data_IF_204680785134
#
_entry.id   IF_204680785134
#
_cell.length_a   1.000
_cell.length_b   1.000
_cell.length_c   1.000
_cell.angle_alpha   90.00
_cell.angle_beta   90.00
_cell.angle_gamma   90.00
#
_symmetry.space_group_name_H-M   'P 1'
#
loop_
_entity.id
_entity.type
_entity.pdbx_description
1 polymer ?
#
# COMPACT_ATOMS: atom_id res chain seq x y z
N UNK A 1 -34.80 -1.30 24.02
CA UNK A 1 -34.53 -0.57 25.29
C UNK A 1 -33.61 0.30 24.54
N UNK A 2 -33.52 1.21 25.13
CA UNK A 2 -32.74 2.30 25.15
C UNK A 2 -30.72 1.95 25.02
N UNK A 3 -30.60 0.82 26.24
CA UNK A 3 -29.28 0.37 26.03
C UNK A 3 -28.65 -0.60 25.03
N UNK A 4 -29.67 -1.20 24.45
CA UNK A 4 -29.38 -1.86 23.21
C UNK A 4 -29.17 -1.17 21.59
N UNK A 5 -30.12 -0.16 21.80
CA UNK A 5 -29.37 0.78 20.70
C UNK A 5 -28.23 1.63 20.99
N UNK A 6 -27.99 1.90 22.09
CA UNK A 6 -26.64 2.58 22.51
C UNK A 6 -25.52 1.53 21.95
N UNK A 7 -25.64 0.08 22.81
CA UNK A 7 -24.66 -0.81 22.04
C UNK A 7 -24.35 -1.13 21.13
N UNK A 8 -25.42 -1.27 20.12
CA UNK A 8 -25.38 -0.90 18.54
C UNK A 8 -24.81 0.29 18.03
N UNK A 9 -24.90 1.41 18.59
CA UNK A 9 -24.32 2.68 17.52
C UNK A 9 -22.68 2.88 18.60
N UNK A 10 -22.33 1.79 19.55
CA UNK A 10 -21.18 1.86 19.95
C UNK A 10 -20.42 0.48 19.10
N UNK A 11 -20.75 -0.33 18.77
CA UNK A 11 -20.42 -1.11 17.89
C UNK A 11 -19.92 -0.92 16.68
N UNK A 12 -21.47 -0.25 15.77
CA UNK A 12 -20.81 0.50 14.26
C UNK A 12 -19.81 1.33 14.58
N UNK A 13 -19.99 2.30 15.39
CA UNK A 13 -18.78 3.43 15.73
C UNK A 13 -17.43 2.65 15.94
N UNK A 14 -17.38 1.68 16.50
CA UNK A 14 -16.09 1.10 16.71
C UNK A 14 -15.45 -0.07 15.69
N UNK A 15 -16.79 -0.03 14.59
CA UNK A 15 -16.05 -1.04 13.16
C UNK A 15 -15.79 0.50 12.24
N UNK A 16 -16.34 1.08 12.07
CA UNK A 16 -16.02 2.83 11.57
C UNK A 16 -14.77 3.29 11.59
N UNK A 17 -14.75 3.14 12.91
CA UNK A 17 -12.50 3.51 13.39
C UNK A 17 -11.87 2.58 13.42
N UNK A 18 -12.23 1.18 12.75
CA UNK A 18 -11.55 0.07 12.52
C UNK A 18 -11.14 0.14 10.98
N UNK A 19 -12.02 0.45 9.93
CA UNK A 19 -12.37 -0.11 8.81
C UNK A 19 -11.51 1.54 8.19
N UNK A 20 -12.32 2.47 8.47
CA UNK A 20 -12.29 3.69 8.19
C UNK A 20 -10.37 4.47 7.84
N UNK A 21 -9.66 3.97 8.73
CA UNK A 21 -8.57 4.46 8.67
C UNK A 21 -7.64 3.29 7.12
N UNK A 22 -8.23 2.43 7.15
CA UNK A 22 -7.57 1.41 5.92
C UNK A 22 -7.80 2.22 4.63
N UNK A 23 -9.01 2.58 4.11
CA UNK A 23 -9.42 3.22 3.30
C UNK A 23 -8.41 4.89 3.04
N UNK A 24 -8.96 5.53 4.36
CA UNK A 24 -7.87 6.92 4.30
C UNK A 24 -6.68 7.01 3.94
N UNK A 25 -5.65 5.89 4.46
CA UNK A 25 -3.94 6.17 4.98
C UNK A 25 -3.49 5.10 4.24
N UNK A 26 -4.18 4.72 3.04
CA UNK A 26 -3.38 4.18 2.17
C UNK A 26 -3.11 4.85 0.87
N UNK A 27 -1.57 5.50 1.00
CA UNK A 27 -1.38 6.32 -0.01
C UNK A 27 0.34 6.26 -0.32
N UNK A 28 0.72 6.99 -1.61
CA UNK A 28 2.03 6.46 -2.39
C UNK A 28 2.53 7.52 -2.16
N UNK A 29 4.16 8.32 -2.10
CA UNK A 29 5.01 9.42 -1.95
C UNK A 29 5.85 8.86 -2.62
N UNK A 30 6.41 9.50 -3.81
CA UNK A 30 7.71 9.33 -4.35
C UNK A 30 8.14 10.27 -3.82
N UNK A 31 9.57 10.24 -3.56
CA UNK A 31 10.23 11.42 -2.59
C UNK A 31 11.76 10.97 -3.55
N UNK A 32 12.97 12.10 -3.30
CA UNK A 32 13.84 11.94 -4.65
C UNK A 32 14.85 10.71 -4.74
N UNK A 33 14.58 10.01 -3.36
CA UNK A 33 15.33 8.61 -3.54
C UNK A 33 14.65 7.31 -2.92
N UNK A 34 13.59 7.84 -2.69
CA UNK A 34 12.76 6.50 -1.95
C UNK A 34 11.60 6.08 -2.24
N UNK A 35 10.41 5.27 -2.54
CA UNK A 35 9.22 5.38 -2.97
C UNK A 35 9.02 5.13 -1.34
N UNK A 36 7.86 6.07 -0.77
CA UNK A 36 7.03 5.52 0.44
C UNK A 36 5.66 5.19 0.18
N UNK A 37 5.50 3.89 0.75
CA UNK A 37 4.56 3.26 0.56
C UNK A 37 3.60 3.21 2.08
N UNK A 38 2.52 3.56 2.38
CA UNK A 38 1.73 3.48 3.42
C UNK A 38 0.22 3.09 3.12
N UNK A 39 0.31 1.68 3.92
CA UNK A 39 -1.31 1.03 3.83
C UNK A 39 -2.07 0.76 5.33
N UNK A 40 -3.22 1.81 5.46
CA UNK A 40 -3.68 1.96 6.62
C UNK A 40 -2.81 2.61 7.83
N UNK A 41 -2.88 2.19 9.27
CA UNK A 41 -2.01 2.58 10.38
C UNK A 41 -0.71 1.39 10.67
N UNK A 42 -1.07 0.36 9.75
CA UNK A 42 0.07 -0.14 10.54
C UNK A 42 1.35 -0.62 9.73
N UNK A 43 1.03 -0.30 7.96
CA UNK A 43 2.23 -0.47 7.48
C UNK A 43 2.47 0.62 6.71
N UNK A 44 3.86 0.89 6.89
CA UNK A 44 4.82 1.59 6.50
C UNK A 44 6.22 1.54 6.06
N UNK A 45 6.31 1.32 5.10
CA UNK A 45 7.64 0.99 4.30
C UNK A 45 8.35 2.08 3.46
N UNK A 46 9.48 2.16 3.38
CA UNK A 46 10.21 2.92 2.52
C UNK A 46 11.64 2.06 1.58
N UNK A 47 11.54 2.44 0.55
CA UNK A 47 11.90 1.23 -0.26
C UNK A 47 13.12 2.42 -1.67
N UNK A 48 14.25 2.20 -1.15
CA UNK A 48 14.83 3.08 -2.39
C UNK A 48 15.20 2.57 -3.68
N UNK A 49 15.00 3.63 -4.56
CA UNK A 49 14.93 3.39 -5.90
C UNK A 49 15.71 2.09 -5.99
N UNK A 50 17.22 2.11 -5.88
CA UNK A 50 18.45 1.69 -6.64
C UNK A 50 17.79 -0.22 -5.52
N UNK A 51 17.30 0.38 -4.55
CA UNK A 51 17.08 -1.44 -3.82
C UNK A 51 16.30 -2.27 -4.89
N UNK A 52 14.67 -1.75 -5.62
CA UNK A 52 14.32 -2.39 -6.68
C UNK A 52 14.61 -3.23 -7.86
N UNK A 53 14.17 -4.33 -7.79
CA UNK A 53 14.75 -5.68 -8.18
C UNK A 53 13.47 -6.01 -9.52
N UNK A 54 12.36 -5.72 -9.16
CA UNK A 54 11.36 -5.67 -10.44
C UNK A 54 9.91 -5.30 -9.69
N UNK A 55 9.51 -4.74 -10.80
CA UNK A 55 7.80 -5.39 -10.65
C UNK A 55 7.17 -5.28 -11.62
N UNK A 56 5.67 -5.79 -11.39
CA UNK A 56 5.03 -6.39 -11.99
C UNK A 56 3.42 -6.80 -12.13
N UNK A 57 2.80 -6.51 -12.88
CA UNK A 57 1.17 -6.40 -12.50
C UNK A 57 1.11 -8.15 -12.28
N UNK A 58 0.21 -7.91 -11.11
CA UNK A 58 -0.04 -9.65 -10.43
C UNK A 58 -1.48 -9.47 -10.32
N UNK A 59 -2.55 -10.61 -10.62
CA UNK A 59 -3.79 -10.80 -10.48
C UNK A 59 -3.59 -11.99 -9.31
N UNK A 60 -2.64 -11.92 -8.44
CA UNK A 60 -2.20 -13.23 -7.19
C UNK A 60 -3.73 -12.46 -6.17
N UNK A 61 -4.17 -13.37 -5.81
CA UNK A 61 -5.74 -13.01 -4.87
C UNK A 61 -4.80 -13.43 -3.01
N UNK A 62 -3.50 -13.88 -3.14
CA UNK A 62 -2.95 -13.99 -1.81
C UNK A 62 -3.75 -12.50 -1.20
N UNK A 63 -3.57 -12.84 0.62
CA UNK A 63 -4.22 -11.78 1.16
C UNK A 63 -2.55 -10.60 1.45
N UNK A 64 -3.20 -9.56 0.98
CA UNK A 64 -2.42 -8.90 1.16
C UNK A 64 -3.25 -7.57 1.29
N UNK A 65 -2.28 -6.96 2.11
CA UNK A 65 -3.42 -5.22 1.91
C UNK A 65 -3.56 -4.48 1.54
N UNK A 66 -4.24 -4.95 0.13
CA UNK A 66 -4.76 -4.04 -1.00
C UNK A 66 -5.99 -3.66 -1.28
N UNK A 67 -6.89 -2.88 -1.50
CA UNK A 67 -8.23 -2.55 -1.45
C UNK A 67 -8.61 -2.59 -3.12
N UNK A 68 -7.67 -3.21 -3.96
CA UNK A 68 -8.20 -3.61 -5.51
C UNK A 68 -7.51 -5.13 -5.56
N UNK A 69 -8.34 -5.97 -6.88
CA UNK A 69 -7.43 -6.89 -7.44
C UNK A 69 -6.60 -6.52 -8.27
N UNK A 70 -6.39 -5.61 -8.86
CA UNK A 70 -5.49 -5.05 -9.74
C UNK A 70 -4.58 -4.62 -9.18
N UNK A 71 -3.46 -5.38 -8.97
CA UNK A 71 -2.18 -5.42 -8.24
C UNK A 71 -0.78 -5.23 -8.87
N UNK A 72 0.02 -4.36 -8.17
CA UNK A 72 1.90 -4.09 -8.63
C UNK A 72 2.30 -4.77 -7.82
N UNK A 73 2.85 -6.10 -8.01
CA UNK A 73 3.96 -6.24 -7.15
C UNK A 73 5.48 -6.14 -7.36
N UNK A 74 5.98 -5.37 -6.48
CA UNK A 74 7.32 -4.23 -6.37
C UNK A 74 8.54 -5.65 -5.54
N UNK A 75 9.17 -6.36 -6.02
CA UNK A 75 10.42 -6.81 -5.64
C UNK A 75 11.29 -6.22 -4.93
N UNK A 76 11.88 -6.09 -3.94
CA UNK A 76 12.73 -5.06 -3.34
C UNK A 76 14.00 -6.10 -2.34
N UNK A 77 15.30 -5.45 -2.32
CA UNK A 77 16.45 -5.39 -1.13
C UNK A 77 16.21 -4.77 -0.17
N UNK A 78 15.84 -5.69 1.00
CA UNK A 78 16.13 -5.15 2.13
C UNK A 78 16.99 -5.65 3.21
N UNK A 79 17.91 -5.10 4.07
CA UNK A 79 18.84 -5.54 4.53
C UNK A 79 19.39 -7.12 4.09
N UNK A 80 19.93 -7.03 2.68
CA UNK A 80 20.50 -8.24 1.73
C UNK A 80 18.87 -9.49 1.65
N UNK A 81 18.12 -8.72 2.18
CA UNK A 81 17.19 -10.12 1.47
C UNK A 81 15.94 -9.79 0.52
N UNK A 82 15.71 -10.83 -0.08
CA UNK A 82 14.64 -10.15 -1.48
C UNK A 82 13.16 -10.23 -0.50
N UNK A 83 12.21 -8.92 -0.08
CA UNK A 83 11.22 -8.62 0.10
C UNK A 83 10.54 -8.28 -1.28
N UNK A 84 8.83 -8.69 -0.72
CA UNK A 84 8.09 -8.12 -2.10
C UNK A 84 6.75 -7.64 -1.06
N UNK A 85 6.46 -6.46 -1.94
CA UNK A 85 5.15 -5.90 -1.81
C UNK A 85 4.08 -6.08 -3.04
N UNK A 86 2.89 -6.33 -2.73
CA UNK A 86 1.64 -6.04 -3.40
C UNK A 86 1.19 -4.63 -3.19
N UNK A 87 0.92 -3.94 -4.13
CA UNK A 87 -0.07 -2.41 -4.22
C UNK A 87 -0.76 -2.51 -5.37
N UNK A 88 -1.67 -1.14 -4.82
CA UNK A 88 -3.12 -1.02 -5.73
C UNK A 88 -3.04 0.56 -5.90
N UNK A 89 -2.52 0.71 -6.79
CA UNK A 89 -2.16 2.39 -7.01
C UNK A 89 -3.59 2.80 -7.91
N UNK A 90 -4.21 3.45 -7.39
CA UNK A 90 -5.47 4.28 -8.12
C UNK A 90 -5.18 4.44 -9.65
N UNK A 91 -4.40 5.05 -10.03
CA UNK A 91 -3.66 5.06 -11.09
C UNK A 91 -2.70 4.55 -11.93
N UNK A 92 -2.93 2.92 -11.82
CA UNK A 92 -1.70 2.35 -11.99
C UNK A 92 -0.89 2.93 -12.84
N UNK A 93 -1.36 2.92 -13.99
CA UNK A 93 -0.21 3.43 -15.23
C UNK A 93 0.64 4.63 -15.40
N UNK A 94 -0.09 6.02 -14.77
CA UNK A 94 0.69 7.13 -14.03
C UNK A 94 1.65 6.32 -13.32
N UNK A 95 1.14 5.23 -12.45
CA UNK A 95 2.46 5.24 -11.02
C UNK A 95 3.70 4.73 -12.01
N UNK A 96 3.07 3.54 -12.73
CA UNK A 96 4.27 2.76 -13.57
C UNK A 96 5.08 3.73 -14.00
N UNK A 97 4.64 4.65 -14.91
CA UNK A 97 5.01 5.62 -15.78
C UNK A 97 6.61 6.71 -14.51
N UNK A 98 6.03 6.92 -13.72
CA UNK A 98 7.02 7.66 -12.52
C UNK A 98 7.37 6.88 -12.20
N UNK A 99 7.69 5.38 -11.58
CA UNK A 99 7.87 4.67 -10.82
C UNK A 99 9.44 4.26 -12.25
N UNK A 100 9.26 4.04 -13.12
CA UNK A 100 10.42 4.13 -14.14
C UNK A 100 10.63 5.02 -14.51
N UNK A 101 10.61 6.16 -14.50
CA UNK A 101 11.41 7.59 -14.57
C UNK A 101 12.22 7.23 -13.27
N UNK A 102 11.70 7.32 -12.04
CA UNK A 102 12.78 7.50 -10.41
C UNK A 102 13.58 6.61 -10.64
N UNK A 103 13.11 5.38 -10.90
CA UNK A 103 14.69 4.26 -11.03
C UNK A 103 15.44 4.39 -12.14
N UNK A 104 15.26 5.08 -13.36
CA UNK A 104 16.13 5.32 -14.28
C UNK A 104 17.09 6.66 -13.94
N UNK A 105 16.65 7.18 -13.31
CA UNK A 105 17.30 8.45 -12.98
C UNK A 105 18.12 8.63 -11.58
N UNK A 106 18.54 7.28 -11.17
CA UNK A 106 19.13 7.01 -10.09
C UNK A 106 20.25 6.14 -10.50
N UNK A 107 20.63 5.78 -12.35
CA UNK A 107 21.56 5.15 -13.02
C UNK A 107 22.19 6.35 -13.66
#
# INVERSE_FOLDING_TARGET
NKIGSLAFILFISLLILFILPRYFLTYYVFEDSYLYIRSGLILNIKINYGDIISFKESNNIISSPALSMDRLEIKYYKNSFCDSILISPDKKQEFIDVLNKRIASQI
#
